data_IF_083747411471
#
_entry.id   IF_083747411471
#
_cell.length_a   1.000
_cell.length_b   1.000
_cell.length_c   1.000
_cell.angle_alpha   90.00
_cell.angle_beta   90.00
_cell.angle_gamma   90.00
#
_symmetry.space_group_name_H-M   'P 1'
#
loop_
_entity.id
_entity.type
_entity.pdbx_description
1 polymer ?
#
# COMPACT_ATOMS: atom_id res chain seq x y z
N UNK A 1 -1.82 -12.09 -3.75
CA UNK A 1 -1.50 -13.40 -4.19
C UNK A 1 -0.09 -13.68 -3.87
N UNK A 2 0.46 -13.39 -4.73
CA UNK A 2 1.88 -13.36 -5.27
C UNK A 2 2.77 -13.41 -4.15
N UNK A 3 2.21 -11.53 -3.36
CA UNK A 3 3.16 -11.36 -1.89
C UNK A 3 3.02 -12.80 -1.15
N UNK A 4 1.77 -12.96 -1.09
CA UNK A 4 1.55 -14.01 0.28
C UNK A 4 2.07 -15.10 0.23
N UNK A 5 1.92 -15.67 -1.06
CA UNK A 5 2.51 -17.22 -1.31
C UNK A 5 4.28 -17.07 -1.04
N UNK A 6 5.00 -15.72 -1.48
CA UNK A 6 6.37 -15.78 -1.42
C UNK A 6 6.59 -15.76 0.17
N UNK A 7 6.32 -14.47 1.14
CA UNK A 7 6.03 -14.29 2.56
C UNK A 7 6.28 -15.68 3.23
N UNK A 8 4.88 -16.30 2.83
CA UNK A 8 4.69 -18.00 3.72
C UNK A 8 5.57 -18.73 3.46
N UNK A 9 6.30 -18.74 2.00
CA UNK A 9 7.52 -19.56 1.85
C UNK A 9 8.53 -19.24 2.21
N UNK A 10 8.93 -17.50 2.51
CA UNK A 10 10.05 -17.13 2.99
C UNK A 10 10.30 -17.10 4.66
N UNK A 11 9.29 -16.82 5.16
CA UNK A 11 8.85 -16.80 6.64
C UNK A 11 8.38 -18.80 7.65
N UNK A 12 8.35 -19.61 6.54
CA UNK A 12 7.68 -20.65 6.76
C UNK A 12 6.40 -20.84 7.51
N UNK A 13 5.51 -20.39 7.02
CA UNK A 13 4.31 -19.75 7.79
C UNK A 13 3.08 -20.51 7.17
N UNK A 14 1.95 -20.81 7.86
CA UNK A 14 0.66 -21.11 6.98
C UNK A 14 0.36 -19.58 6.47
N UNK A 15 -0.18 -19.67 5.37
CA UNK A 15 -0.87 -17.84 5.20
C UNK A 15 -2.32 -18.54 4.65
N UNK A 16 -3.11 -17.37 4.72
CA UNK A 16 -4.28 -17.35 4.29
C UNK A 16 -4.58 -15.66 3.56
N UNK A 17 -5.30 -15.46 2.32
CA UNK A 17 -5.55 -14.62 1.60
C UNK A 17 -6.89 -14.14 1.24
N UNK A 18 -7.74 -13.17 1.69
CA UNK A 18 -8.78 -12.70 1.60
C UNK A 18 -9.08 -11.53 0.49
N UNK A 19 -9.21 -11.45 -0.33
CA UNK A 19 -10.56 -10.36 -1.29
C UNK A 19 -11.32 -10.16 -1.02
N UNK A 20 -11.67 -8.94 -0.66
CA UNK A 20 -12.89 -8.05 -0.30
C UNK A 20 -13.06 -7.40 -1.41
N UNK A 21 -14.01 -7.88 -2.79
CA UNK A 21 -14.77 -6.87 -3.23
C UNK A 21 -16.03 -5.97 -3.26
N UNK A 22 -16.10 -4.99 -3.78
CA UNK A 22 -17.61 -3.96 -3.52
C UNK A 22 -18.16 -4.70 -4.47
N UNK A 23 -19.44 -4.26 -4.43
CA UNK A 23 -19.95 -4.88 -5.24
C UNK A 23 -20.42 -4.44 -6.70
N UNK A 24 -19.89 -3.05 -6.85
CA UNK A 24 -19.67 -2.01 -7.50
C UNK A 24 -18.96 -2.99 -8.54
N UNK A 25 -19.34 -2.46 -9.89
CA UNK A 25 -18.43 -3.40 -10.99
C UNK A 25 -16.90 -2.82 -11.79
N UNK A 26 -16.85 -1.29 -11.23
CA UNK A 26 -15.81 -0.86 -11.52
C UNK A 26 -15.15 0.46 -10.72
N UNK A 27 -13.55 0.69 -10.53
CA UNK A 27 -13.33 1.49 -10.18
C UNK A 27 -13.58 1.98 -8.27
N UNK A 28 -14.16 0.54 -7.67
CA UNK A 28 -14.16 0.96 -6.20
C UNK A 28 -12.62 0.38 -5.99
N UNK A 29 -12.47 0.94 -4.64
CA UNK A 29 -11.31 0.42 -3.78
C UNK A 29 -11.43 -0.94 -3.22
N UNK A 30 -10.39 -1.61 -3.50
CA UNK A 30 -10.82 -3.44 -3.12
C UNK A 30 -9.35 -3.76 -2.30
N UNK A 31 -9.96 -4.45 -0.90
CA UNK A 31 -8.77 -4.75 0.00
C UNK A 31 -8.44 -6.17 -0.64
N UNK A 32 -7.09 -6.42 0.08
CA UNK A 32 -6.36 -7.67 -0.20
C UNK A 32 -5.92 -8.00 1.28
N UNK A 33 -6.74 -8.82 1.97
CA UNK A 33 -6.02 -9.20 4.03
C UNK A 33 -5.19 -10.50 3.27
N UNK A 34 -4.67 -10.49 3.50
CA UNK A 34 -3.10 -11.33 4.07
C UNK A 34 -3.18 -11.69 5.30
N UNK A 35 -3.14 -12.80 6.37
CA UNK A 35 -3.03 -13.60 7.60
C UNK A 35 -1.55 -14.77 6.68
N UNK A 36 -0.59 -14.54 7.91
CA UNK A 36 0.61 -15.16 7.97
C UNK A 36 0.65 -15.67 9.39
N UNK A 37 0.67 -17.31 9.87
CA UNK A 37 0.78 -17.78 11.20
C UNK A 37 1.76 -18.86 11.23
N UNK A 38 2.58 -18.80 12.37
CA UNK A 38 3.14 -19.83 12.36
C UNK A 38 2.36 -21.75 12.68
N UNK A 39 1.17 -21.06 13.17
CA UNK A 39 0.21 -21.99 13.44
C UNK A 39 -0.87 -22.42 12.28
N UNK A 40 -1.54 -23.37 11.87
CA UNK A 40 -2.98 -23.26 10.99
C UNK A 40 -3.65 -22.30 11.12
N UNK A 41 -4.37 -21.54 10.25
CA UNK A 41 -4.78 -20.51 9.97
C UNK A 41 -6.68 -21.34 9.88
N UNK A 42 -7.68 -21.37 10.70
CA UNK A 42 -8.77 -22.04 11.18
C UNK A 42 -9.73 -20.63 9.88
N UNK A 43 -9.70 -20.21 10.32
CA UNK A 43 -10.43 -18.89 9.70
C UNK A 43 -10.25 -18.49 8.00
N UNK A 44 -10.97 -18.38 7.77
CA UNK A 44 -10.53 -18.41 5.85
C UNK A 44 -10.91 -17.30 5.40
N UNK A 45 -12.08 -16.44 5.89
CA UNK A 45 -13.26 -14.99 5.35
C UNK A 45 -13.48 -13.99 6.43
N UNK A 46 -11.86 -13.41 7.43
CA UNK A 46 -12.39 -12.31 8.42
C UNK A 46 -11.44 -10.88 7.57
N UNK A 47 -12.57 -10.18 7.53
CA UNK A 47 -12.03 -8.75 7.36
C UNK A 47 -11.11 -8.77 9.01
N UNK A 48 -10.09 -8.41 8.21
CA UNK A 48 -8.79 -8.11 9.53
C UNK A 48 -8.78 -6.50 10.12
N UNK A 49 -9.41 -6.24 11.28
CA UNK A 49 -9.83 -5.11 12.50
C UNK A 49 -8.24 -4.29 12.52
N UNK A 50 -7.28 -5.17 12.78
CA UNK A 50 -5.84 -4.80 13.17
C UNK A 50 -5.11 -5.38 12.43
N UNK A 51 -4.03 -4.48 11.33
CA UNK A 51 -3.14 -5.05 10.84
C UNK A 51 -1.85 -4.81 11.25
N UNK A 52 -0.33 -4.87 10.77
CA UNK A 52 0.32 -4.90 11.22
C UNK A 52 1.03 -3.93 9.87
N UNK A 53 1.01 -4.32 8.74
CA UNK A 53 1.32 -3.74 7.23
C UNK A 53 0.23 -3.44 6.71
N UNK A 54 -0.14 -2.51 5.77
CA UNK A 54 -0.54 -1.60 5.35
C UNK A 54 0.32 -1.23 3.99
N UNK A 55 -0.14 -1.81 2.74
CA UNK A 55 0.81 -1.68 0.88
C UNK A 55 -0.44 -0.72 0.35
N UNK A 56 -0.43 -0.02 0.41
CA UNK A 56 -1.22 1.13 -0.93
C UNK A 56 -0.95 1.13 -1.98
N UNK A 57 -0.77 0.30 -3.19
CA UNK A 57 -0.36 0.43 -4.53
C UNK A 57 -0.97 1.98 -5.54
N UNK A 58 -1.72 2.66 -5.12
CA UNK A 58 -2.15 4.02 -5.44
C UNK A 58 -1.92 4.92 -4.30
N UNK A 59 -1.52 6.30 -4.34
CA UNK A 59 -1.05 7.39 -4.07
C UNK A 59 -2.94 8.06 -3.85
N UNK A 60 -3.56 7.91 -4.70
CA UNK A 60 -5.27 7.83 -4.41
C UNK A 60 -5.78 7.56 -3.42
N UNK A 61 -5.61 6.46 -2.84
CA UNK A 61 -6.26 5.47 -2.04
C UNK A 61 -6.92 6.37 -0.92
N UNK A 62 -6.70 7.21 -0.33
CA UNK A 62 -7.09 8.27 0.76
C UNK A 62 -8.28 9.01 -0.37
N UNK A 63 -8.63 9.37 -0.91
CA UNK A 63 -9.64 10.09 -1.57
C UNK A 63 -11.35 9.42 -1.77
N UNK A 64 -10.73 7.68 -1.40
CA UNK A 64 -12.17 6.65 -1.57
C UNK A 64 -11.93 6.37 0.07
N UNK A 65 -11.02 6.40 0.20
CA UNK A 65 -11.03 5.31 1.54
C UNK A 65 -9.86 5.90 2.64
N UNK A 66 -10.13 5.30 3.46
CA UNK A 66 -9.04 5.48 4.77
C UNK A 66 -7.99 3.65 4.70
N UNK A 67 -6.63 4.04 4.00
CA UNK A 67 -5.72 2.84 4.16
C UNK A 67 -5.10 2.48 5.54
N UNK A 68 -5.58 3.55 6.47
CA UNK A 68 -4.96 3.30 7.93
C UNK A 68 -5.49 3.36 9.01
N UNK A 69 -7.04 2.98 8.41
CA UNK A 69 -8.27 2.17 9.56
C UNK A 69 -7.49 0.75 9.86
N UNK A 70 -7.60 0.43 10.98
CA UNK A 70 -7.03 -0.61 11.51
C UNK A 70 -5.83 -1.28 11.73
N UNK A 71 -4.85 0.31 11.10
CA UNK A 71 -3.09 -0.04 11.26
C UNK A 71 -2.57 0.18 12.63
N UNK A 72 -2.05 -1.10 13.30
CA UNK A 72 -1.58 -0.92 14.50
C UNK A 72 -0.58 -0.01 14.69
N UNK A 73 -0.75 0.80 16.11
CA UNK A 73 1.19 1.78 16.67
C UNK A 73 1.87 0.65 16.43
N UNK A 74 2.65 1.56 15.99
CA UNK A 74 3.96 1.16 15.28
C UNK A 74 4.03 -0.08 14.39
N UNK A 75 2.67 0.10 13.58
CA UNK A 75 2.89 -0.80 12.24
C UNK A 75 3.87 0.02 10.96
N UNK A 76 2.90 -0.89 9.87
CA UNK A 76 4.27 -0.13 8.90
C UNK A 76 3.33 0.30 7.83
N UNK A 77 3.28 1.47 6.90
CA UNK A 77 2.37 1.57 5.90
C UNK A 77 3.59 2.14 4.61
N UNK A 78 3.07 1.71 3.88
CA UNK A 78 4.11 1.50 2.29
C UNK A 78 2.93 1.69 1.32
N UNK A 79 3.34 3.11 0.95
CA UNK A 79 2.95 3.99 0.07
C UNK A 79 3.42 3.86 -1.73
N UNK A 80 2.17 3.45 -2.92
CA UNK A 80 3.36 4.10 -3.96
C UNK A 80 3.42 5.09 -4.30
N UNK A 81 4.12 5.79 -4.73
CA UNK A 81 4.30 7.19 -5.36
C UNK A 81 5.36 8.01 -6.00
N UNK A 82 5.50 8.19 -6.95
CA UNK A 82 6.97 8.66 -7.59
C UNK A 82 7.83 10.52 -7.21
N UNK A 83 6.62 11.10 -6.27
CA UNK A 83 6.81 12.12 -5.42
C UNK A 83 7.72 12.27 -4.53
N UNK A 84 8.61 13.33 -4.07
CA UNK A 84 9.21 13.06 -3.02
C UNK A 84 8.66 13.02 -1.17
N UNK A 85 9.18 12.20 -0.48
CA UNK A 85 8.59 12.38 0.39
C UNK A 85 8.33 13.83 1.47
N UNK A 86 8.56 14.72 1.29
CA UNK A 86 7.87 15.95 1.27
C UNK A 86 6.65 15.77 0.38
N UNK A 87 6.61 16.11 -0.47
CA UNK A 87 5.39 16.47 -1.70
C UNK A 87 4.45 14.98 -1.02
N UNK A 88 4.90 13.98 -0.64
CA UNK A 88 3.85 12.77 -0.28
C UNK A 88 3.57 13.12 1.02
N UNK A 89 4.02 14.06 1.92
CA UNK A 89 3.42 13.66 3.12
C UNK A 89 2.26 15.62 2.84
N UNK A 90 2.70 16.27 1.67
CA UNK A 90 1.99 16.94 1.88
C UNK A 90 0.64 17.03 1.29
N UNK A 91 0.49 16.28 0.25
CA UNK A 91 -0.93 15.27 -0.21
C UNK A 91 -1.80 14.65 0.64
N UNK A 92 -1.17 14.32 1.97
CA UNK A 92 -1.77 13.58 2.80
C UNK A 92 -3.02 14.19 3.56
N UNK A 93 -4.08 13.44 3.50
CA UNK A 93 -5.07 14.52 4.15
C UNK A 93 -4.53 14.32 5.73
N UNK A 94 -4.87 15.90 6.47
CA UNK A 94 -4.26 16.32 7.73
C UNK A 94 -4.57 15.29 8.49
N UNK A 95 -5.55 14.56 9.09
CA UNK A 95 -6.21 13.40 9.92
C UNK A 95 -5.29 12.12 9.14
N UNK A 96 -4.91 11.51 8.91
CA UNK A 96 -3.91 10.67 8.10
C UNK A 96 -2.50 11.03 8.26
N UNK A 97 -1.64 12.64 8.27
CA UNK A 97 -0.76 13.08 9.04
C UNK A 97 -1.19 12.78 10.54
N UNK A 98 -1.83 13.33 11.23
CA UNK A 98 -2.18 13.46 12.64
C UNK A 98 -2.21 11.72 12.77
N UNK A 99 -2.99 10.18 12.22
CA UNK A 99 -2.83 9.15 12.77
C UNK A 99 -1.48 9.18 12.57
N UNK A 100 -0.68 8.97 11.54
CA UNK A 100 0.69 8.38 11.20
C UNK A 100 1.58 9.02 12.31
N UNK A 101 1.38 10.03 12.68
CA UNK A 101 2.17 10.51 14.57
C UNK A 101 1.67 10.60 15.74
N UNK A 102 0.40 9.88 15.41
CA UNK A 102 0.12 9.72 16.69
C UNK A 102 0.57 8.05 17.56
N UNK A 103 -0.17 7.13 16.01
CA UNK A 103 0.50 5.75 16.63
C UNK A 103 1.53 5.87 15.88
N UNK A 104 2.74 6.47 15.53
CA UNK A 104 4.39 6.18 15.20
C UNK A 104 4.48 4.91 13.96
N UNK A 105 3.44 5.21 13.09
CA UNK A 105 3.57 4.43 12.40
C UNK A 105 5.09 4.60 11.25
N UNK A 106 5.60 3.60 10.93
CA UNK A 106 6.70 3.58 10.06
C UNK A 106 6.45 3.50 9.03
N UNK A 107 6.07 4.91 8.29
CA UNK A 107 5.80 5.36 6.68
C UNK A 107 6.83 5.22 5.77
N UNK A 108 6.91 4.27 4.62
CA UNK A 108 7.74 4.15 3.66
C UNK A 108 6.80 4.68 2.36
N UNK A 109 7.94 4.90 1.51
CA UNK A 109 7.27 5.40 -0.17
C UNK A 109 8.24 4.80 -0.69
N UNK A 110 7.41 3.91 -1.90
CA UNK A 110 8.16 3.78 -3.08
C UNK A 110 7.71 3.61 -4.23
N UNK A 111 8.77 4.05 -5.42
CA UNK A 111 7.91 4.35 -6.90
C UNK A 111 8.49 2.61 -7.11
N UNK A 112 7.23 2.14 -6.87
CA UNK A 112 7.26 0.33 -7.43
C UNK A 112 7.01 -0.09 -9.21
N UNK A 113 6.39 1.37 -9.83
CA UNK A 113 6.09 1.35 -10.88
C UNK A 113 7.07 1.48 -11.96
N UNK A 114 8.22 2.62 -11.44
CA UNK A 114 9.34 2.99 -12.24
C UNK A 114 10.03 1.60 -12.11
N UNK A 115 10.44 1.20 -10.60
CA UNK A 115 11.06 0.09 -10.65
C UNK A 115 10.86 -1.30 -11.51
N UNK A 116 9.31 -1.19 -11.99
CA UNK A 116 8.69 -2.39 -12.38
C UNK A 116 8.70 -2.16 -13.85
N UNK A 117 9.21 -0.86 -14.32
CA UNK A 117 9.28 -0.56 -15.95
C UNK A 117 10.66 -0.53 -15.94
N UNK A 118 11.77 -0.13 -15.21
CA UNK A 118 13.10 -0.58 -15.67
C UNK A 118 13.51 -2.07 -15.93
N UNK A 119 13.24 -2.71 -15.31
CA UNK A 119 13.16 -4.39 -15.81
C UNK A 119 11.74 -5.25 -16.33
N UNK A 120 11.24 -4.80 -16.49
CA UNK A 120 9.84 -5.38 -17.43
C UNK A 120 10.50 -5.17 -19.25
N UNK A 121 10.57 -6.56 -19.83
CA UNK A 121 10.42 -7.05 -21.12
C UNK A 121 9.28 -5.99 -21.80
N UNK A 122 8.23 -5.39 -21.43
CA UNK A 122 6.96 -5.04 -21.92
C UNK A 122 5.91 -4.12 -20.97
N UNK A 123 5.94 -3.36 -21.39
CA UNK A 123 4.81 -1.95 -20.35
C UNK A 123 3.92 -3.25 -19.67
N UNK A 124 3.15 -4.10 -20.44
CA UNK A 124 1.88 -4.76 -19.53
C UNK A 124 2.66 -5.39 -18.54
N UNK A 125 3.88 -6.18 -18.77
CA UNK A 125 4.45 -6.61 -17.70
C UNK A 125 5.23 -6.26 -16.42
N UNK A 126 5.12 -4.69 -16.80
CA UNK A 126 5.47 -3.71 -15.65
C UNK A 126 4.86 -3.49 -14.37
N UNK A 127 3.31 -3.19 -14.94
CA UNK A 127 2.13 -3.42 -13.81
C UNK A 127 2.13 -4.57 -13.39
N UNK A 128 2.66 -5.86 -13.65
CA UNK A 128 2.48 -6.91 -12.79
C UNK A 128 3.67 -7.18 -12.00
N UNK A 129 4.57 -6.65 -12.47
CA UNK A 129 6.33 -6.79 -11.56
C UNK A 129 6.46 -5.56 -10.50
N UNK A 130 5.37 -4.37 -11.02
CA UNK A 130 5.30 -3.56 -9.24
C UNK A 130 5.21 -4.39 -7.98
N UNK A 131 4.32 -5.67 -8.03
CA UNK A 131 3.87 -6.53 -7.06
C UNK A 131 4.91 -7.26 -6.87
N UNK A 132 6.32 -7.24 -7.77
CA UNK A 132 7.60 -7.77 -7.12
C UNK A 132 8.41 -6.73 -6.38
N UNK A 133 8.35 -5.39 -7.03
CA UNK A 133 8.85 -4.42 -6.24
C UNK A 133 8.82 -4.34 -4.78
N UNK A 134 7.54 -4.37 -4.45
CA UNK A 134 6.61 -4.43 -2.93
C UNK A 134 7.27 -5.46 -2.10
N UNK A 135 7.43 -6.69 -2.77
CA UNK A 135 8.03 -7.74 -2.03
C UNK A 135 9.24 -7.61 -1.46
N UNK A 136 9.98 -6.87 -2.46
CA UNK A 136 11.32 -6.15 -2.18
C UNK A 136 11.06 -4.86 -0.66
N UNK A 137 10.31 -4.19 -1.09
CA UNK A 137 9.72 -3.12 -0.25
C UNK A 137 9.42 -4.02 1.42
N UNK A 138 8.91 -4.91 1.55
CA UNK A 138 8.28 -5.89 2.55
C UNK A 138 9.61 -6.36 3.37
N UNK A 139 10.11 -6.87 2.58
CA UNK A 139 11.65 -8.18 2.65
C UNK A 139 12.84 -6.85 2.84
N UNK A 140 12.71 -5.91 2.65
CA UNK A 140 13.51 -4.95 3.35
C UNK A 140 13.36 -4.10 4.53
N UNK A 141 12.42 -3.92 4.35
CA UNK A 141 11.70 -2.58 5.88
C UNK A 141 10.97 -3.00 6.33
N UNK A 142 10.32 -4.07 6.59
CA UNK A 142 9.29 -4.45 7.25
C UNK A 142 9.74 -5.70 8.29
N UNK A 143 10.15 -5.04 9.49
CA UNK A 143 10.85 -5.82 10.65
C UNK A 143 10.31 -7.18 11.19
N UNK A 144 8.83 -7.42 10.99
CA UNK A 144 8.53 -9.13 11.49
C UNK A 144 9.15 -10.08 10.21
N UNK A 145 9.76 -9.79 8.85
CA UNK A 145 9.82 -10.29 8.03
C UNK A 145 11.40 -10.25 8.02
N UNK A 146 12.16 -8.78 7.86
CA UNK A 146 13.87 -9.25 8.44
C UNK A 146 14.22 -9.58 9.53
N UNK A 147 13.32 -9.84 10.62
CA UNK A 147 13.80 -10.63 12.30
C UNK A 147 14.73 -11.49 11.78
N UNK A 148 16.32 -11.52 12.39
CA UNK A 148 17.07 -12.84 13.20
C UNK A 148 17.33 -13.38 11.49
N UNK A 149 16.80 -12.84 10.20
CA UNK A 149 17.64 -13.42 9.58
C UNK A 149 18.71 -12.19 8.99
N UNK A 150 20.03 -12.66 8.19
CA UNK A 150 20.57 -11.52 7.14
C UNK A 150 19.64 -11.58 5.74
N UNK A 151 20.24 -10.03 5.54
CA UNK A 151 19.55 -9.69 3.99
C UNK A 151 19.86 -11.05 3.12
N UNK A 152 21.02 -11.43 2.97
CA UNK A 152 21.40 -12.35 2.29
C UNK A 152 20.55 -13.76 2.28
N UNK A 153 20.47 -14.19 3.35
CA UNK A 153 19.33 -15.34 3.53
C UNK A 153 17.96 -14.92 3.35
N UNK A 154 17.35 -13.79 3.41
CA UNK A 154 16.29 -13.62 3.09
C UNK A 154 15.74 -13.63 1.50
N UNK A 155 17.33 -12.82 0.93
CA UNK A 155 17.08 -13.06 -0.63
C UNK A 155 17.29 -14.64 -1.47
N UNK A 156 18.39 -15.07 -0.37
CA UNK A 156 18.17 -16.72 -0.98
C UNK A 156 16.91 -17.53 -0.87
N UNK A 157 15.98 -17.50 0.26
CA UNK A 157 14.72 -18.04 0.15
C UNK A 157 14.06 -17.22 -0.63
N UNK A 158 14.15 -15.89 -1.35
CA UNK A 158 13.06 -15.31 -2.37
C UNK A 158 13.06 -16.05 -3.31
N UNK A 159 14.60 -15.85 -3.69
CA UNK A 159 14.94 -17.01 -5.11
C UNK A 159 14.36 -17.93 -5.19
N UNK A 160 14.20 -18.72 -4.25
CA UNK A 160 13.82 -20.19 -4.28
C UNK A 160 12.53 -19.86 -4.38
N UNK A 161 11.66 -19.44 -3.66
CA UNK A 161 10.23 -19.22 -4.49
C UNK A 161 10.15 -18.43 -5.05
N UNK A 162 10.82 -17.51 -5.82
CA UNK A 162 10.47 -17.25 -7.87
C UNK A 162 10.69 -18.30 -7.87
N UNK A 163 11.84 -19.07 -7.77
CA UNK A 163 12.61 -19.96 -8.78
C UNK A 163 11.41 -21.44 -8.97
N UNK A 164 10.64 -21.59 -8.18
CA UNK A 164 9.29 -22.73 -7.31
C UNK A 164 8.13 -22.24 -8.37
N UNK A 165 7.75 -20.53 -8.88
CA UNK A 165 7.04 -20.24 -9.44
C UNK A 165 7.00 -19.77 -10.85
N UNK A 166 8.27 -18.98 -11.23
CA UNK A 166 8.69 -18.94 -12.09
C UNK A 166 9.30 -19.54 -13.08
N UNK A 167 10.37 -20.80 -12.98
CA UNK A 167 11.57 -21.86 -13.06
C UNK A 167 11.00 -21.90 -14.81
N UNK A 168 9.95 -22.11 -14.76
CA UNK A 168 9.22 -22.98 -16.09
C UNK A 168 9.00 -21.74 -16.97
N UNK A 169 8.89 -20.64 -16.73
CA UNK A 169 9.62 -19.86 -17.70
C UNK A 169 10.94 -19.22 -18.22
N UNK A 170 11.74 -19.69 -17.45
CA UNK A 170 12.93 -19.85 -17.84
C UNK A 170 13.98 -19.11 -16.81
N UNK A 171 15.11 -19.31 -16.46
CA UNK A 171 16.07 -18.50 -15.69
C UNK A 171 16.22 -17.30 -15.78
N UNK A 172 16.13 -16.69 -17.56
CA UNK A 172 16.19 -14.93 -17.05
C UNK A 172 14.71 -14.37 -16.46
N UNK A 173 13.59 -14.76 -16.36
CA UNK A 173 12.92 -14.72 -16.19
C UNK A 173 12.60 -14.59 -14.51
N UNK A 174 13.28 -15.62 -13.79
CA UNK A 174 13.73 -15.62 -12.50
C UNK A 174 15.03 -14.39 -11.81
N UNK A 175 15.12 -14.15 -11.93
CA UNK A 175 16.84 -13.24 -12.20
C UNK A 175 15.98 -11.86 -12.25
N UNK A 176 15.56 -11.30 -13.60
CA UNK A 176 14.81 -10.39 -13.57
C UNK A 176 13.79 -10.04 -12.34
N UNK A 177 13.02 -10.94 -12.35
CA UNK A 177 11.98 -10.91 -10.90
C UNK A 177 13.12 -10.43 -9.68
N UNK A 178 14.13 -11.35 -9.32
CA UNK A 178 14.97 -11.04 -8.44
C UNK A 178 16.15 -9.77 -8.43
N UNK A 179 16.28 -9.29 -9.39
CA UNK A 179 16.96 -7.51 -9.54
C UNK A 179 15.34 -6.79 -8.93
N UNK A 180 14.21 -7.01 -9.73
CA UNK A 180 13.13 -5.56 -9.40
C UNK A 180 12.76 -6.14 -7.65
N UNK A 181 13.06 -7.24 -7.06
CA UNK A 181 13.20 -7.36 -5.52
C UNK A 181 14.24 -6.25 -4.85
N UNK A 182 15.24 -6.72 -5.68
CA UNK A 182 16.59 -6.09 -4.74
C UNK A 182 16.50 -4.26 -5.11
N UNK A 183 16.32 -3.68 -6.16
CA UNK A 183 15.86 -2.46 -6.62
C UNK A 183 14.51 -2.18 -5.59
N UNK A 184 13.54 -2.60 -5.44
CA UNK A 184 12.87 -2.61 -4.42
C UNK A 184 13.27 -2.54 -2.90
N UNK A 185 14.16 -3.11 -2.73
CA UNK A 185 14.63 -2.49 -1.16
C UNK A 185 15.27 -1.30 -1.25
N UNK A 186 16.12 -1.49 -2.13
CA UNK A 186 16.95 0.25 -2.49
C UNK A 186 15.96 1.16 -2.33
N UNK A 187 14.88 1.31 -3.64
CA UNK A 187 13.76 1.91 -3.92
C UNK A 187 12.96 2.52 -2.92
N UNK A 188 13.19 1.97 -1.59
CA UNK A 188 12.06 1.90 -0.83
C UNK A 188 12.79 3.26 0.59
N UNK A 189 11.81 4.24 0.81
CA UNK A 189 12.52 5.47 1.19
C UNK A 189 11.64 5.67 2.84
N UNK A 190 11.98 5.47 3.66
CA UNK A 190 11.48 6.07 5.28
C UNK A 190 11.33 7.88 4.96
N UNK A 191 10.00 7.79 5.29
CA UNK A 191 9.87 9.24 5.61
C UNK A 191 9.91 9.50 7.10
N UNK A 192 10.75 10.40 7.02
CA UNK A 192 10.84 10.88 8.42
C UNK A 192 10.15 12.24 8.51
N UNK A 193 9.01 12.36 8.85
CA UNK A 193 7.71 12.94 9.40
C UNK A 193 8.44 13.67 10.51
N UNK A 194 9.52 12.91 11.10
CA UNK A 194 9.49 14.27 12.71
C UNK A 194 10.81 15.19 12.66
N UNK A 195 11.05 15.34 11.20
CA UNK A 195 11.83 16.34 10.48
C UNK A 195 11.07 17.86 10.54
N UNK A 196 12.04 18.81 10.47
CA UNK A 196 11.53 20.43 10.68
C UNK A 196 10.73 20.55 9.24
N UNK A 197 11.15 20.29 8.54
CA UNK A 197 10.66 20.31 7.00
C UNK A 197 9.10 19.44 6.80
N UNK A 198 8.63 18.67 7.56
CA UNK A 198 7.40 18.08 7.83
C UNK A 198 6.39 18.71 8.60
N UNK A 199 6.89 19.15 9.99
CA UNK A 199 6.12 19.84 10.89
C UNK A 199 5.63 21.21 10.36
N UNK A 200 6.52 21.98 9.21
CA UNK A 200 5.99 23.41 8.44
C UNK A 200 4.78 22.89 7.41
N UNK A 201 4.61 21.70 7.08
CA UNK A 201 3.88 21.25 5.97
C UNK A 201 2.63 21.07 7.19
N UNK A 202 2.47 20.41 8.09
CA UNK A 202 1.18 20.43 9.32
C UNK A 202 0.44 21.86 9.73
N UNK A 203 1.30 22.39 9.53
CA UNK A 203 0.94 24.04 10.14
C UNK A 203 0.26 24.40 8.91
N UNK A 204 0.45 24.05 7.79
CA UNK A 204 -0.11 24.82 6.46
C UNK A 204 -2.07 24.21 6.52
N UNK A 205 -2.82 24.96 6.00
CA UNK A 205 -4.18 24.65 5.75
C UNK A 205 -4.45 23.69 5.15
N UNK A 206 -4.90 22.51 5.06
CA UNK A 206 -5.24 21.80 3.64
C UNK A 206 -5.94 22.62 2.12
N UNK A 207 -5.33 22.80 1.42
CA UNK A 207 -5.53 23.21 0.31
C UNK A 207 -6.71 22.50 -0.16
N UNK A 208 -7.14 20.99 0.10
CA UNK A 208 -8.11 20.19 -0.27
C UNK A 208 -9.67 20.39 0.18
N UNK A 209 -9.53 21.36 1.07
CA UNK A 209 -10.89 21.12 1.61
C UNK A 209 -12.15 22.18 0.60
N UNK A 210 -11.28 23.03 0.40
CA UNK A 210 -11.97 23.93 -0.73
C UNK A 210 -12.41 23.31 -1.97
N UNK A 211 -11.86 22.31 -2.10
CA UNK A 211 -12.30 22.02 -4.10
C UNK A 211 -13.08 21.41 -3.94
N UNK A 212 -13.78 20.43 -2.65
CA UNK A 212 -15.18 19.82 -2.63
C UNK A 212 -16.26 20.81 -2.26
N UNK A 213 -16.44 21.89 -1.78
CA UNK A 213 -17.27 22.56 -1.82
C UNK A 213 -17.61 23.85 -2.89
N UNK A 214 -16.63 23.62 -3.90
CA UNK A 214 -17.33 24.57 -5.16
C UNK A 214 -18.00 23.47 -6.09
N UNK A 215 -17.95 22.46 -6.31
CA UNK A 215 -19.00 21.44 -6.94
C UNK A 215 -20.20 21.16 -6.71
N UNK A 216 -20.68 20.76 -5.35
CA UNK A 216 -21.57 20.92 -5.13
C UNK A 216 -22.56 21.94 -4.93
N UNK A 217 -22.12 22.87 -4.78
CA UNK A 217 -22.98 24.54 -5.54
C UNK A 217 -23.22 24.92 -6.53
N UNK A 218 -22.55 24.33 -7.50
CA UNK A 218 -22.86 24.45 -8.63
C UNK A 218 -23.56 23.39 -9.65
N UNK A 219 -24.07 22.72 -9.05
CA UNK A 219 -24.95 21.88 -9.68
C UNK A 219 -26.63 21.78 -8.97
N UNK A 220 -26.83 22.86 -8.39
CA UNK A 220 -27.72 23.03 -7.38
C UNK A 220 -28.72 24.13 -8.57
N UNK A 221 -28.10 25.11 -9.36
CA UNK A 221 -28.46 26.20 -9.77
C UNK A 221 -29.20 26.07 -11.18
N UNK A 222 -28.70 24.86 -12.06
CA UNK A 222 -29.61 24.72 -13.15
C UNK A 222 -30.71 24.31 -13.16
N UNK A 223 -31.63 23.28 -12.19
CA UNK A 223 -32.75 22.88 -12.46
C UNK A 223 -33.63 23.47 -11.55
N UNK A 224 -34.60 24.36 -12.36
CA UNK A 224 -35.62 24.90 -11.38
C UNK A 224 -36.50 24.03 -11.30
N UNK A 225 -37.16 23.18 -10.35
CA UNK A 225 -38.57 22.80 -10.28
C UNK A 225 -38.10 22.26 -8.95
N UNK A 226 -39.24 22.75 -7.91
CA UNK A 226 -39.69 22.30 -6.84
C UNK A 226 -39.11 20.85 -6.18
N UNK A 227 -38.43 20.78 -5.16
CA UNK A 227 -38.53 19.30 -4.79
C UNK A 227 -36.89 18.77 -4.39
N UNK A 228 -36.55 19.50 -3.82
CA UNK A 228 -34.83 18.99 -2.93
C UNK A 228 -35.15 19.20 -1.86
N UNK A 229 -35.95 18.56 -0.79
CA UNK A 229 -36.27 18.66 0.35
C UNK A 229 -35.95 16.78 0.80
N UNK A 230 -34.58 16.93 1.86
CA UNK A 230 -34.15 15.65 2.44
C UNK A 230 -33.77 14.65 1.82
N UNK A 231 -32.01 14.12 1.46
CA UNK A 231 -31.48 13.11 2.10
C UNK A 231 -30.10 13.78 1.72
N UNK A 232 -29.29 14.07 2.54
CA UNK A 232 -28.57 14.54 2.95
C UNK A 232 -27.99 15.00 4.25
N UNK A 233 -28.50 14.10 5.09
CA UNK A 233 -28.42 14.07 6.60
C UNK A 233 -28.20 13.01 7.47
N UNK A 234 -26.98 12.56 6.87
CA UNK A 234 -26.55 11.16 7.81
C UNK A 234 -24.64 10.84 7.75
N UNK A 235 -24.50 11.49 8.51
CA UNK A 235 -22.98 11.20 9.41
C UNK A 235 -22.71 9.82 8.97
N UNK A 236 -21.49 10.09 7.94
CA UNK A 236 -19.96 9.35 7.57
C UNK A 236 -18.71 10.18 7.58
N UNK A 237 -18.30 10.07 9.00
CA UNK A 237 -16.89 9.98 9.93
C UNK A 237 -16.49 8.90 10.19
#
# INVERSE_FOLDING_TARGET
KLLTDILAGVLEMHSKSAPKYGSEKSGAPTNFYITLSPDPIKITNAELEDVEVVISPDHRSFIHTNPLRGLAAGGTFILQSSATPEEVWAELPPQARKTIREKKINFLVIDAFAVAKKHAPTPELATRMMGIAFIGAVAGHVQQVSAGASAKAILEKMRKQIAKKFGSKGAAVVEGNMEVIREGIEATHKVDYTAAAFTKIDAKPAAIALRNVSLSASMCQTSGSSGCGGMFDREYF
#
